data_IF_769187580877
#
_entry.id   IF_769187580877
#
_cell.length_a   1.000
_cell.length_b   1.000
_cell.length_c   1.000
_cell.angle_alpha   90.00
_cell.angle_beta   90.00
_cell.angle_gamma   90.00
#
_symmetry.space_group_name_H-M   'P 1'
#
loop_
_entity.id
_entity.type
_entity.pdbx_description
1 polymer ?
#
# COMPACT_ATOMS: atom_id res chain seq x y z
N UNK A 1 11.06 4.85 0.76
CA UNK A 1 10.27 4.77 -0.81
C UNK A 1 9.04 4.05 -1.23
N UNK A 2 8.45 4.34 -2.37
CA UNK A 2 6.82 3.69 -2.66
C UNK A 2 6.87 2.22 -2.74
N UNK A 3 8.51 1.28 -3.17
CA UNK A 3 8.51 0.12 -3.04
C UNK A 3 8.70 -0.42 -1.58
N UNK A 4 9.00 0.24 -0.78
CA UNK A 4 8.77 -0.73 0.87
C UNK A 4 7.47 -0.57 1.21
N UNK A 5 6.50 -0.15 1.01
CA UNK A 5 4.96 -0.51 1.16
C UNK A 5 3.96 -1.16 0.22
N UNK A 6 3.38 -1.57 1.39
CA UNK A 6 2.61 -3.08 0.67
C UNK A 6 0.80 -3.00 1.57
N UNK A 7 0.23 -2.87 0.63
CA UNK A 7 -1.30 -3.52 1.29
C UNK A 7 -1.38 -4.50 1.59
N UNK A 8 -2.19 -5.09 2.55
CA UNK A 8 -2.68 -6.07 3.18
C UNK A 8 -4.21 -5.81 3.65
N UNK A 9 -4.74 -7.13 3.72
CA UNK A 9 -5.99 -7.14 4.00
C UNK A 9 -6.20 -7.67 5.76
N UNK A 10 -5.07 -8.51 5.90
CA UNK A 10 -4.48 -8.82 6.99
C UNK A 10 -4.15 -7.77 8.20
N UNK A 11 -4.51 -8.00 9.47
CA UNK A 11 -3.62 -7.00 10.72
C UNK A 11 -2.59 -7.62 11.33
N UNK A 12 -2.30 -9.49 11.03
CA UNK A 12 -1.97 -10.12 12.21
C UNK A 12 -0.37 -9.41 12.32
N UNK A 13 0.28 -8.37 12.07
CA UNK A 13 1.28 -7.82 11.90
C UNK A 13 1.63 -6.84 13.01
N UNK A 14 2.25 -6.49 13.76
CA UNK A 14 2.54 -5.67 14.71
C UNK A 14 2.94 -3.82 14.25
N UNK A 15 2.84 -3.94 13.37
CA UNK A 15 3.83 -2.96 12.33
C UNK A 15 2.47 -2.34 10.78
N UNK A 16 1.34 -3.25 10.97
CA UNK A 16 -0.09 -2.90 10.17
C UNK A 16 -0.70 -1.76 10.60
N UNK A 17 -0.65 -0.63 9.77
CA UNK A 17 -1.61 0.66 10.03
C UNK A 17 -2.46 0.85 9.18
N UNK A 18 -3.67 1.19 10.09
CA UNK A 18 -5.05 0.80 9.24
C UNK A 18 -4.91 2.00 8.39
N UNK A 19 -5.44 1.69 7.03
CA UNK A 19 -5.48 2.78 6.14
C UNK A 19 -6.50 3.11 5.31
N UNK A 20 -6.71 3.98 4.45
CA UNK A 20 -7.82 3.38 3.51
C UNK A 20 -7.67 4.16 2.17
N UNK A 21 -8.21 3.63 1.04
CA UNK A 21 -8.05 4.01 -0.27
C UNK A 21 -8.44 4.78 -0.60
N UNK A 22 -8.01 6.26 -1.15
CA UNK A 22 -8.52 7.05 -2.00
C UNK A 22 -8.72 7.34 -3.00
N UNK A 23 -7.79 6.71 -3.95
CA UNK A 23 -7.84 6.72 -5.34
C UNK A 23 -6.63 5.29 -5.87
N UNK A 24 -7.28 4.77 -7.11
CA UNK A 24 -6.80 3.71 -7.73
C UNK A 24 -6.32 4.27 -9.59
N UNK A 25 -5.16 4.15 -9.42
CA UNK A 25 -4.31 4.30 -10.70
C UNK A 25 -3.69 3.04 -11.65
N UNK A 26 -4.57 2.73 -12.83
CA UNK A 26 -4.06 1.69 -13.76
C UNK A 26 -3.10 2.15 -14.92
N UNK A 27 -1.91 1.59 -15.41
CA UNK A 27 -1.02 2.00 -15.88
C UNK A 27 -0.16 0.95 -16.37
N UNK A 28 -1.17 0.45 -17.26
CA UNK A 28 -0.28 -0.85 -17.74
C UNK A 28 -0.68 -1.81 -16.98
N UNK A 29 0.51 -2.82 -16.62
CA UNK A 29 1.00 -3.89 -15.75
C UNK A 29 1.29 -3.26 -13.89
N UNK A 30 0.75 -2.10 -14.21
CA UNK A 30 0.98 -1.30 -12.77
C UNK A 30 -0.26 -0.72 -12.49
N UNK A 31 -0.54 -1.14 -10.87
CA UNK A 31 -1.23 -0.31 -10.11
C UNK A 31 -0.63 0.66 -9.03
N UNK A 32 -1.16 1.86 -9.12
CA UNK A 32 -0.96 2.74 -7.93
C UNK A 32 -1.90 3.24 -7.29
N UNK A 33 -1.82 3.00 -5.67
CA UNK A 33 -2.63 2.93 -4.79
C UNK A 33 -2.36 4.11 -4.34
N UNK A 34 -3.15 4.85 -3.89
CA UNK A 34 -2.89 6.45 -2.86
C UNK A 34 -3.98 5.90 -1.84
N UNK A 35 -3.07 6.15 -0.68
CA UNK A 35 -3.63 5.53 0.75
C UNK A 35 -3.64 6.98 1.79
N UNK A 36 -4.22 6.82 2.75
CA UNK A 36 -4.42 8.06 4.03
C UNK A 36 -3.95 7.55 5.04
N UNK A 37 -2.64 7.93 5.53
CA UNK A 37 -2.15 7.07 7.11
C UNK A 37 -2.12 8.89 7.76
N UNK A 38 -2.68 8.82 9.11
CA UNK A 38 -3.15 10.15 9.86
C UNK A 38 -2.97 11.20 8.77
N UNK A 39 -3.77 11.09 8.06
CA UNK A 39 -4.18 12.37 7.19
C UNK A 39 -2.82 12.81 5.99
N UNK A 40 -2.19 12.14 5.86
CA UNK A 40 -1.18 12.06 4.78
C UNK A 40 -1.24 10.98 3.97
N UNK A 41 -1.33 11.91 2.77
CA UNK A 41 -1.38 10.96 1.57
C UNK A 41 -0.17 10.21 0.89
N UNK A 42 -0.42 8.58 1.01
CA UNK A 42 1.27 7.85 0.75
C UNK A 42 0.43 7.57 -1.03
N UNK A 43 1.75 7.49 -1.93
CA UNK A 43 1.53 6.15 -3.03
C UNK A 43 1.86 4.96 -2.98
N UNK A 44 1.23 3.66 -2.65
CA UNK A 44 1.84 2.64 -3.37
C UNK A 44 1.31 2.12 -4.25
N UNK A 45 3.03 1.68 -5.09
CA UNK A 45 2.93 1.03 -6.25
C UNK A 45 3.18 -0.32 -6.35
N UNK A 46 2.63 -1.24 -7.07
CA UNK A 46 2.26 -2.89 -7.02
C UNK A 46 2.43 -3.12 -9.04
N UNK A 47 2.84 -4.09 -9.14
CA UNK A 47 2.61 -4.92 -10.29
C UNK A 47 1.58 -5.76 -10.19
N UNK A 48 0.39 -5.18 -11.05
CA UNK A 48 -1.17 -6.13 -10.99
C UNK A 48 -0.33 -7.46 -11.26
N UNK A 49 -0.66 -8.87 -10.32
CA UNK A 49 -1.07 -10.62 -10.31
C UNK A 49 -1.96 -10.97 -10.18
N UNK A 50 -2.66 -12.17 -10.66
CA UNK A 50 -3.84 -12.55 -10.88
C UNK A 50 -4.06 -12.91 -8.88
N UNK A 51 -3.36 -12.96 -8.16
CA UNK A 51 -3.28 -12.73 -6.88
C UNK A 51 -3.93 -11.97 -5.89
N UNK A 52 -3.79 -10.71 -6.92
CA UNK A 52 -4.22 -9.50 -6.52
C UNK A 52 -5.64 -9.47 -6.05
N UNK A 53 -5.92 -8.69 -4.60
CA UNK A 53 -7.09 -8.08 -3.87
C UNK A 53 -7.70 -7.47 -5.37
N UNK A 54 -9.03 -7.50 -5.40
CA UNK A 54 -9.72 -6.43 -6.12
C UNK A 54 -10.21 -5.09 -4.98
N UNK A 55 -9.11 -4.68 -5.12
CA UNK A 55 -9.67 -3.14 -3.88
C UNK A 55 -10.42 -2.20 -4.85
N UNK A 56 -11.17 -1.32 -4.21
CA UNK A 56 -11.96 -0.25 -4.44
C UNK A 56 -11.15 0.60 -3.35
N UNK A 57 -12.31 2.06 -4.18
CA UNK A 57 -11.87 3.16 -3.70
C UNK A 57 -13.11 3.07 -2.20
N UNK A 58 -12.52 3.61 -0.88
CA UNK A 58 -12.82 3.70 0.71
C UNK A 58 -12.96 2.00 1.14
N UNK A 59 -12.58 1.28 0.36
CA UNK A 59 -11.82 0.01 1.10
C UNK A 59 -10.90 0.14 2.00
N UNK A 60 -11.15 -0.30 3.70
CA UNK A 60 -10.35 -0.74 4.45
C UNK A 60 -9.20 -1.59 4.28
N UNK A 61 -7.64 -1.17 4.33
CA UNK A 61 -6.58 -2.01 4.42
C UNK A 61 -5.63 -1.86 5.59
N UNK A 62 -4.59 -2.18 5.20
CA UNK A 62 -3.31 -2.18 6.29
C UNK A 62 -2.26 -1.80 5.35
N UNK A 63 -1.76 -0.45 5.44
CA UNK A 63 -0.30 -0.38 5.16
C UNK A 63 0.93 -0.77 6.03
N UNK A 64 1.32 -2.04 5.23
CA UNK A 64 2.61 -2.45 6.05
C UNK A 64 3.75 -1.95 5.33
N UNK A 65 5.23 -1.13 6.29
CA UNK A 65 6.16 -0.99 5.66
C UNK A 65 7.46 -2.34 5.92
N UNK A 66 7.88 -2.77 4.35
CA UNK A 66 8.81 -3.44 4.76
C UNK A 66 10.22 -3.49 5.16
N UNK A 67 10.14 -3.32 6.45
CA UNK A 67 11.41 -2.85 6.96
C UNK A 67 12.73 -3.51 6.52
N UNK A 68 13.10 -4.29 5.66
CA UNK A 68 13.68 -5.11 5.31
C UNK A 68 14.33 -4.45 4.55
N UNK A 69 13.65 -3.67 3.97
CA UNK A 69 13.99 -3.05 2.10
C UNK A 69 14.46 -1.74 2.78
N UNK A 70 14.59 -1.14 3.76
CA UNK A 70 15.01 0.46 3.91
C UNK A 70 15.95 0.24 4.15
N UNK A 71 16.71 1.10 2.91
CA UNK A 71 17.94 1.84 3.44
C UNK A 71 17.21 3.04 4.15
N UNK A 72 18.76 3.24 5.24
CA UNK A 72 18.63 4.36 5.39
C UNK A 72 19.85 4.95 5.25
N UNK A 73 20.27 6.03 4.95
CA UNK A 73 20.58 7.23 3.91
C UNK A 73 21.54 7.80 5.20
N UNK A 74 22.74 7.46 5.64
CA UNK A 74 23.53 7.85 6.96
C UNK A 74 24.24 9.30 6.09
#
# INVERSE_FOLDING_TARGET
>A
RPEFLKLTLDANHNRAIPTRIKHIHFSGSMVEYEVSVNGISLRVKKLVSDEDFNLHKDDRVFLEIETEKISILR
#
